data_IF_323145296104
#
_entry.id   IF_323145296104
#
_cell.length_a   1.000
_cell.length_b   1.000
_cell.length_c   1.000
_cell.angle_alpha   90.00
_cell.angle_beta   90.00
_cell.angle_gamma   90.00
#
_symmetry.space_group_name_H-M   'P 1'
#
loop_
_entity.id
_entity.type
_entity.pdbx_description
1 polymer ?
#
# COMPACT_ATOMS: atom_id res chain seq x y z
N UNK A 1 15.13 1.89 22.56
CA UNK A 1 14.28 1.97 21.89
C UNK A 1 14.36 3.41 21.94
N UNK A 2 14.45 4.44 22.62
CA UNK A 2 14.94 5.91 22.73
C UNK A 2 16.18 5.73 21.22
N UNK A 3 17.11 5.35 21.68
CA UNK A 3 17.84 4.94 20.33
C UNK A 3 17.65 4.94 18.78
N UNK A 4 16.88 3.72 18.96
CA UNK A 4 16.14 3.16 17.78
C UNK A 4 15.35 4.75 17.21
N UNK A 5 14.62 5.23 17.82
CA UNK A 5 13.75 6.43 17.40
C UNK A 5 14.30 7.36 16.72
N UNK A 6 15.39 8.32 17.55
CA UNK A 6 16.18 9.33 17.80
C UNK A 6 17.15 9.09 16.64
N UNK A 7 17.71 7.42 16.08
CA UNK A 7 18.80 7.51 15.19
C UNK A 7 18.14 7.54 13.85
N UNK A 8 16.46 6.76 14.12
CA UNK A 8 16.15 6.45 12.82
C UNK A 8 15.80 8.09 12.29
N UNK A 9 14.83 8.70 13.09
CA UNK A 9 14.19 10.34 12.64
C UNK A 9 15.62 10.99 12.52
N UNK A 10 16.53 11.33 13.12
CA UNK A 10 17.70 12.05 12.66
C UNK A 10 18.44 12.10 11.55
N UNK A 11 18.79 10.52 11.42
CA UNK A 11 19.79 10.04 10.24
C UNK A 11 18.54 9.83 8.69
N UNK A 12 17.77 9.83 9.03
CA UNK A 12 16.78 9.99 7.65
C UNK A 12 16.44 11.38 7.13
N UNK A 13 16.00 12.01 8.36
CA UNK A 13 16.15 13.44 7.90
C UNK A 13 17.18 14.37 7.48
N UNK A 14 18.49 13.43 8.21
CA UNK A 14 19.70 14.47 7.76
C UNK A 14 20.60 13.83 6.66
N UNK A 15 19.73 12.23 5.69
CA UNK A 15 20.30 11.90 4.77
C UNK A 15 19.45 12.44 4.02
N UNK A 16 18.55 12.66 3.80
CA UNK A 16 17.48 13.09 3.02
C UNK A 16 18.06 14.55 2.42
N UNK A 17 18.75 15.41 2.51
CA UNK A 17 18.81 16.74 2.54
C UNK A 17 17.30 17.37 2.68
N UNK A 18 16.95 17.38 3.83
CA UNK A 18 16.06 18.24 4.17
C UNK A 18 16.71 19.14 5.40
N UNK A 19 16.40 20.53 4.71
CA UNK A 19 16.95 21.86 5.69
C UNK A 19 16.54 21.88 7.17
N UNK A 20 16.56 21.18 8.20
CA UNK A 20 15.83 20.85 9.44
C UNK A 20 16.62 22.46 10.29
N UNK A 21 17.21 23.57 9.42
CA UNK A 21 17.95 24.67 10.26
C UNK A 21 16.54 25.35 10.81
N UNK A 22 15.05 25.07 10.20
CA UNK A 22 13.96 25.93 10.64
C UNK A 22 12.90 25.08 11.34
N UNK A 23 13.34 24.15 11.74
CA UNK A 23 13.13 22.78 13.00
C UNK A 23 12.80 23.34 14.61
N UNK A 24 12.76 24.70 14.90
CA UNK A 24 12.10 25.03 16.00
C UNK A 24 10.80 25.55 16.12
N UNK A 25 10.10 25.56 14.58
CA UNK A 25 8.57 25.52 14.94
C UNK A 25 8.29 24.27 15.15
N UNK A 26 6.82 24.00 16.07
CA UNK A 26 6.65 22.84 16.14
C UNK A 26 5.71 22.03 14.99
N UNK A 27 6.20 21.66 13.78
CA UNK A 27 5.91 20.54 13.13
C UNK A 27 5.00 19.56 13.97
N UNK A 28 3.64 19.36 12.69
CA UNK A 28 2.92 18.79 13.26
C UNK A 28 3.39 17.31 12.49
N UNK A 29 4.03 16.10 13.24
CA UNK A 29 4.77 15.11 12.34
C UNK A 29 3.69 14.80 11.04
N UNK A 30 2.56 15.00 11.04
CA UNK A 30 2.10 14.95 9.36
C UNK A 30 2.68 15.31 8.32
N UNK A 31 3.12 16.74 8.79
CA UNK A 31 3.82 17.38 7.45
C UNK A 31 5.53 16.91 7.06
N UNK A 32 6.07 16.74 8.32
CA UNK A 32 7.47 16.03 8.30
C UNK A 32 7.28 14.71 7.18
N UNK A 33 5.51 13.84 7.16
CA UNK A 33 5.97 12.56 6.71
C UNK A 33 5.90 13.01 5.32
N UNK A 34 4.87 13.72 4.49
CA UNK A 34 4.67 14.03 3.08
C UNK A 34 6.08 14.44 2.66
N UNK A 35 6.51 15.30 3.38
CA UNK A 35 8.12 15.53 2.93
C UNK A 35 9.09 14.98 3.01
N UNK A 36 9.03 13.38 3.86
CA UNK A 36 9.86 12.53 3.63
C UNK A 36 9.63 11.10 2.46
N UNK A 37 8.44 11.00 2.68
CA UNK A 37 7.76 10.23 1.91
C UNK A 37 7.82 10.77 0.12
N UNK A 38 8.14 12.18 -0.15
CA UNK A 38 7.86 12.51 -1.30
C UNK A 38 9.41 12.66 -1.44
N UNK A 39 10.53 12.88 -0.53
CA UNK A 39 11.72 12.53 -0.75
C UNK A 39 12.85 11.42 -0.64
N UNK A 40 11.54 10.22 -0.08
CA UNK A 40 12.45 8.90 -0.30
C UNK A 40 12.09 8.53 -1.64
N UNK A 41 11.16 8.96 -2.68
CA UNK A 41 11.09 8.95 -4.27
C UNK A 41 11.18 9.64 -5.13
N UNK A 42 12.33 11.14 -4.45
CA UNK A 42 12.21 11.80 -5.77
C UNK A 42 13.24 11.60 -6.30
N UNK A 43 14.29 10.99 -6.14
CA UNK A 43 15.46 10.19 -6.83
C UNK A 43 16.28 8.89 -6.33
N UNK A 44 16.33 7.89 -7.26
CA UNK A 44 17.12 6.83 -7.03
C UNK A 44 17.98 6.45 -5.88
N UNK A 45 18.85 7.58 -6.00
CA UNK A 45 20.07 8.14 -5.18
C UNK A 45 19.10 8.06 -3.69
N UNK A 46 18.23 9.14 -3.38
CA UNK A 46 18.01 9.16 -1.92
C UNK A 46 16.88 7.97 -1.84
N UNK A 47 16.31 7.04 -2.55
CA UNK A 47 15.64 5.94 -2.19
C UNK A 47 16.93 4.70 -1.88
N UNK A 48 18.10 4.98 -2.52
CA UNK A 48 19.09 3.95 -1.48
C UNK A 48 19.60 4.62 -0.32
N UNK A 49 19.46 5.74 -0.29
CA UNK A 49 19.95 5.71 1.44
C UNK A 49 18.58 5.29 2.38
N UNK A 50 17.92 5.32 2.01
CA UNK A 50 16.86 5.03 2.67
C UNK A 50 16.88 3.17 2.75
N UNK A 51 17.07 2.98 2.05
CA UNK A 51 17.16 0.99 1.79
C UNK A 51 18.29 1.05 2.72
N UNK A 52 19.16 1.69 2.48
CA UNK A 52 20.67 1.46 3.32
C UNK A 52 20.38 1.74 4.73
N UNK A 53 20.07 2.53 5.04
CA UNK A 53 19.34 3.04 6.27
C UNK A 53 18.76 1.99 7.01
N UNK A 54 17.34 1.00 6.41
CA UNK A 54 16.28 -0.39 6.87
C UNK A 54 17.91 -0.98 6.68
N UNK A 55 18.82 -1.69 6.21
CA UNK A 55 19.28 -2.71 6.09
C UNK A 55 20.32 -2.13 7.32
N UNK A 56 21.11 -1.01 7.60
CA UNK A 56 21.71 -0.86 8.98
C UNK A 56 21.08 -1.09 10.38
N UNK A 57 19.88 -0.34 10.32
CA UNK A 57 18.46 -0.79 11.08
C UNK A 57 18.42 -2.70 11.55
N UNK A 58 18.19 -3.32 10.68
CA UNK A 58 18.04 -4.52 10.51
C UNK A 58 19.14 -5.26 10.95
N UNK A 59 20.35 -5.48 10.54
CA UNK A 59 21.69 -6.08 10.94
C UNK A 59 22.08 -6.11 12.42
N UNK A 60 21.19 -5.15 13.35
CA UNK A 60 21.63 -5.09 14.34
C UNK A 60 20.15 -5.86 15.14
N UNK A 61 21.06 -6.71 15.43
CA UNK A 61 20.12 -8.17 15.94
C UNK A 61 18.91 -7.98 17.37
N UNK A 62 19.03 -7.14 17.99
CA UNK A 62 17.84 -6.34 18.63
C UNK A 62 17.21 -6.13 18.01
N UNK A 63 17.21 -4.85 17.15
CA UNK A 63 16.53 -3.98 15.80
C UNK A 63 15.44 -4.71 15.15
N UNK A 64 16.11 -5.97 14.56
CA UNK A 64 15.96 -6.86 13.76
C UNK A 64 14.53 -7.64 14.82
N UNK A 65 15.03 -8.26 16.23
CA UNK A 65 13.87 -8.44 16.98
C UNK A 65 12.66 -8.05 17.01
N UNK A 66 13.10 -6.46 17.23
CA UNK A 66 11.75 -6.12 17.72
C UNK A 66 10.75 -6.34 16.16
N UNK A 67 11.35 -5.00 15.19
CA UNK A 67 10.63 -5.06 14.17
C UNK A 67 9.62 -6.19 13.65
N UNK A 68 10.55 -7.67 13.70
CA UNK A 68 10.06 -8.78 12.74
C UNK A 68 9.10 -9.20 14.10
N UNK A 69 9.20 -8.95 15.42
CA UNK A 69 8.20 -9.74 16.15
C UNK A 69 6.83 -8.29 16.10
N UNK A 70 7.31 -7.40 15.60
CA UNK A 70 6.14 -6.21 15.99
C UNK A 70 5.34 -6.37 14.45
N UNK A 71 5.95 -6.65 13.15
CA UNK A 71 5.35 -7.06 11.94
C UNK A 71 4.72 -8.46 12.25
N UNK A 72 4.95 -9.44 13.35
CA UNK A 72 4.24 -10.62 12.68
C UNK A 72 3.16 -10.44 13.71
N UNK A 73 3.06 -9.58 15.21
CA UNK A 73 1.80 -9.12 15.59
C UNK A 73 0.90 -8.25 14.81
N UNK A 74 1.51 -7.60 14.34
CA UNK A 74 0.37 -6.80 12.96
C UNK A 74 -0.05 -7.04 11.80
N UNK A 75 0.82 -8.42 11.73
CA UNK A 75 0.17 -9.08 10.74
C UNK A 75 -1.07 -10.41 10.74
N UNK A 76 -0.84 -10.70 12.53
CA UNK A 76 -1.80 -11.48 12.93
C UNK A 76 -3.32 -10.64 13.53
N UNK A 77 -2.73 -9.73 14.03
CA UNK A 77 -4.21 -8.99 14.21
C UNK A 77 -5.24 -7.81 13.23
N UNK A 78 -4.46 -8.43 12.09
CA UNK A 78 -4.93 -7.30 10.98
C UNK A 78 -4.73 -5.68 10.52
N UNK A 79 -5.31 -4.91 9.93
CA UNK A 79 -5.05 -3.66 10.15
C UNK A 79 -6.48 -3.30 11.37
N UNK A 80 -5.96 -2.60 12.58
CA UNK A 80 -7.03 -1.56 13.61
C UNK A 80 -6.46 -1.07 13.83
N UNK A 81 -7.30 -0.02 14.53
CA UNK A 81 -7.18 1.45 15.04
C UNK A 81 -5.88 1.62 16.05
N UNK A 82 -5.18 2.48 16.27
CA UNK A 82 -4.05 2.34 17.06
C UNK A 82 -4.33 1.74 18.16
N UNK A 83 -5.02 2.81 19.07
CA UNK A 83 -4.99 2.19 20.38
C UNK A 83 -5.00 0.83 20.84
N UNK A 84 -5.88 0.02 20.14
CA UNK A 84 -5.67 -1.38 20.42
C UNK A 84 -4.65 -2.36 20.20
N UNK A 85 -3.74 -1.63 19.37
CA UNK A 85 -2.51 -1.78 19.37
C UNK A 85 -1.42 -1.63 20.55
N UNK A 86 -1.47 -0.60 21.32
CA UNK A 86 -0.33 -0.46 22.27
C UNK A 86 -0.41 -1.74 23.29
N UNK A 87 -1.55 -1.76 23.51
CA UNK A 87 -1.58 -3.26 24.92
C UNK A 87 -1.16 -4.72 24.27
N UNK A 88 -0.95 -5.00 23.46
CA UNK A 88 -0.56 -6.25 22.44
C UNK A 88 0.75 -5.85 22.01
N UNK A 89 0.87 -5.16 21.62
CA UNK A 89 2.60 -5.01 21.26
C UNK A 89 3.20 -4.50 22.46
N UNK A 90 2.96 -3.86 23.73
CA UNK A 90 3.71 -3.70 24.63
C UNK A 90 3.86 -5.33 25.32
N UNK A 91 2.83 -6.12 25.49
CA UNK A 91 2.78 -7.01 26.17
C UNK A 91 3.87 -8.02 25.50
N UNK A 92 3.61 -8.44 24.25
CA UNK A 92 4.51 -8.91 23.19
C UNK A 92 5.54 -8.96 23.24
N UNK A 93 6.30 -7.54 23.46
CA UNK A 93 7.48 -6.92 23.15
C UNK A 93 8.40 -6.44 24.74
N UNK A 94 7.55 -6.99 25.75
CA UNK A 94 8.33 -6.45 27.14
C UNK A 94 7.88 -7.81 27.71
N UNK A 95 7.15 -8.52 27.75
CA UNK A 95 6.29 -9.43 28.49
C UNK A 95 6.07 -8.49 30.07
N UNK A 96 5.16 -7.52 29.83
CA UNK A 96 4.49 -6.82 30.86
C UNK A 96 3.54 -6.60 30.91
N UNK A 97 2.17 -6.36 31.65
CA UNK A 97 1.38 -5.60 31.31
C UNK A 97 1.20 -4.76 30.71
N UNK A 98 0.72 -4.19 30.25
CA UNK A 98 0.27 -2.63 29.27
C UNK A 98 -0.77 -1.86 30.39
N UNK A 99 -0.22 -0.59 30.71
CA UNK A 99 -1.38 0.16 31.52
C UNK A 99 -1.49 1.67 31.03
N UNK A 100 -2.59 1.87 30.65
CA UNK A 100 -2.80 3.06 29.94
C UNK A 100 -2.84 4.54 30.61
N UNK A 101 -2.34 4.19 31.92
CA UNK A 101 -1.93 5.98 33.05
C UNK A 101 -0.67 5.70 32.75
N UNK A 102 0.16 4.77 32.13
CA UNK A 102 1.66 4.91 32.77
C UNK A 102 2.22 5.56 30.76
N UNK A 103 1.99 6.36 30.93
CA UNK A 103 3.19 7.56 29.87
C UNK A 103 3.84 6.95 29.05
N UNK A 104 5.46 6.13 30.31
CA UNK A 104 6.45 5.32 29.91
C UNK A 104 5.88 4.21 28.45
N UNK A 105 4.75 3.60 29.10
CA UNK A 105 4.58 2.40 28.46
C UNK A 105 3.43 2.61 26.47
N UNK A 106 3.10 4.16 26.74
CA UNK A 106 2.52 4.59 25.68
C UNK A 106 3.56 5.45 24.89
N UNK A 107 4.68 5.87 25.18
CA UNK A 107 5.43 6.51 24.82
C UNK A 107 6.65 5.56 24.25
N UNK A 108 6.84 4.30 24.51
CA UNK A 108 7.77 3.21 24.13
C UNK A 108 6.68 2.34 23.24
N UNK A 109 5.33 2.55 22.67
CA UNK A 109 5.21 1.83 21.51
C UNK A 109 4.97 3.08 20.49
N UNK A 110 4.87 4.20 20.77
CA UNK A 110 4.02 5.28 19.97
C UNK A 110 5.44 5.38 19.12
N UNK A 111 6.78 5.33 20.13
CA UNK A 111 8.00 5.71 19.20
C UNK A 111 8.11 4.50 17.97
N UNK A 112 7.67 3.33 18.69
CA UNK A 112 7.79 2.05 17.33
C UNK A 112 6.86 2.12 16.27
N UNK A 113 6.17 2.39 16.65
CA UNK A 113 5.08 2.66 15.37
C UNK A 113 5.22 4.14 14.56
N UNK A 114 5.80 4.77 15.34
CA UNK A 114 6.21 5.80 14.53
C UNK A 114 7.34 5.38 13.52
N UNK A 115 8.51 5.07 13.94
CA UNK A 115 9.54 4.38 13.54
C UNK A 115 9.31 3.22 12.73
N UNK A 116 8.26 2.61 12.19
CA UNK A 116 7.85 1.97 11.17
C UNK A 116 7.10 2.83 10.30
N UNK A 117 6.33 3.67 10.83
CA UNK A 117 5.61 4.50 9.72
C UNK A 117 6.89 5.32 8.83
N UNK A 118 8.06 6.00 9.34
CA UNK A 118 8.80 6.53 8.65
C UNK A 118 9.58 5.64 7.68
N UNK A 119 9.67 4.28 8.36
CA UNK A 119 10.74 3.04 7.45
C UNK A 119 9.44 2.50 6.42
N UNK A 120 8.12 3.16 6.18
CA UNK A 120 6.88 2.74 5.30
C UNK A 120 6.35 1.21 5.53
N UNK A 121 7.06 0.78 6.60
CA UNK A 121 6.48 -0.30 6.92
C UNK A 121 5.05 -0.54 7.53
N UNK A 122 4.20 0.09 7.74
CA UNK A 122 3.02 0.77 8.63
C UNK A 122 2.62 1.83 6.99
N UNK A 123 1.33 1.49 6.81
CA UNK A 123 1.15 2.79 5.96
C UNK A 123 1.17 3.75 6.92
N UNK A 124 1.25 5.01 6.42
CA UNK A 124 2.05 6.38 7.23
C UNK A 124 0.70 7.44 7.23
N UNK A 125 0.03 7.29 5.81
CA UNK A 125 -1.23 8.27 6.25
C UNK A 125 -2.15 7.71 7.16
N UNK A 126 -2.53 6.36 6.54
CA UNK A 126 -3.97 6.13 7.33
C UNK A 126 -3.51 5.60 9.21
N UNK A 127 -1.56 5.90 9.01
CA UNK A 127 -1.27 5.91 10.43
C UNK A 127 -1.26 7.27 11.28
N UNK A 128 -1.42 8.81 10.96
CA UNK A 128 -1.32 9.98 11.28
C UNK A 128 -2.28 10.43 11.06
N UNK A 129 -2.90 10.01 9.64
CA UNK A 129 -4.64 10.72 9.98
C UNK A 129 -5.49 9.97 10.40
N UNK A 130 -5.66 9.11 10.42
CA UNK A 130 -6.65 8.15 10.71
C UNK A 130 -6.47 7.33 11.99
N UNK A 131 -5.27 7.48 12.69
CA UNK A 131 -4.69 6.48 13.83
C UNK A 131 -5.07 4.88 13.46
N UNK A 132 -4.81 4.40 12.18
CA UNK A 132 -5.16 3.04 11.95
C UNK A 132 -3.53 2.48 11.77
N UNK A 133 -3.37 1.65 12.35
CA UNK A 133 -2.11 0.77 11.81
C UNK A 133 -2.51 -0.42 10.78
N UNK A 134 -1.81 -0.16 9.90
CA UNK A 134 -1.88 -1.44 8.34
C UNK A 134 -0.31 -1.56 8.05
N UNK A 135 0.23 -3.24 7.75
CA UNK A 135 0.94 -2.94 7.01
C UNK A 135 0.94 -2.90 5.50
N UNK A 136 2.15 -2.19 5.28
CA UNK A 136 2.35 -1.77 3.73
C UNK A 136 2.10 -3.08 3.22
N UNK A 137 2.18 -3.11 1.72
CA UNK A 137 2.28 -4.48 0.64
C UNK A 137 3.48 -4.91 0.70
N UNK A 138 4.61 -3.92 0.61
CA UNK A 138 5.84 -4.01 0.92
C UNK A 138 6.68 -5.12 1.93
N UNK A 139 5.50 -4.58 3.00
CA UNK A 139 6.24 -5.01 4.53
C UNK A 139 5.34 -6.21 4.76
N UNK A 140 4.44 -6.69 4.42
CA UNK A 140 3.72 -7.70 4.54
C UNK A 140 4.72 -8.77 3.80
N UNK A 141 4.75 -8.51 2.45
CA UNK A 141 5.91 -9.45 1.51
C UNK A 141 7.23 -10.03 2.31
N UNK A 142 7.42 -8.18 3.01
CA UNK A 142 9.20 -8.77 3.16
C UNK A 142 8.78 -9.71 4.90
N UNK A 143 7.92 -9.42 5.71
CA UNK A 143 7.44 -9.97 6.76
C UNK A 143 7.95 -11.58 6.34
N UNK A 144 6.68 -11.79 5.71
CA UNK A 144 5.77 -13.16 5.11
C UNK A 144 7.85 -14.23 4.70
N UNK A 145 8.76 -13.43 3.79
CA UNK A 145 9.90 -14.14 3.21
C UNK A 145 11.09 -14.62 4.39
N UNK A 146 10.71 -13.53 5.61
CA UNK A 146 11.87 -13.39 6.17
C UNK A 146 11.51 -14.58 7.57
N UNK A 147 10.43 -14.97 7.79
CA UNK A 147 9.69 -15.55 8.44
C UNK A 147 10.01 -16.85 8.19
N UNK A 148 10.15 -17.47 6.56
CA UNK A 148 9.73 -19.13 5.83
C UNK A 148 10.92 -19.30 5.37
N UNK A 149 11.66 -18.25 5.16
CA UNK A 149 12.79 -18.35 4.04
C UNK A 149 12.94 -18.94 3.19
N UNK A 150 11.80 -18.21 1.91
CA UNK A 150 11.36 -18.62 0.91
C UNK A 150 10.62 -17.26 0.38
N UNK A 151 11.39 -16.63 -0.82
CA UNK A 151 12.55 -16.98 -1.20
C UNK A 151 13.20 -16.42 -0.37
N UNK A 152 14.87 -16.51 -0.77
CA UNK A 152 15.83 -16.33 0.44
C UNK A 152 16.28 -14.93 0.71
N UNK A 153 15.65 -14.23 -0.50
CA UNK A 153 15.87 -12.49 -0.26
C UNK A 153 14.35 -11.59 0.08
N UNK A 154 14.48 -11.42 1.22
CA UNK A 154 13.41 -10.39 1.43
C UNK A 154 13.71 -9.31 1.20
N UNK A 155 14.56 -8.37 1.24
CA UNK A 155 15.41 -7.31 1.08
C UNK A 155 15.10 -6.97 -0.69
N UNK A 156 14.22 -7.98 -1.73
CA UNK A 156 13.80 -7.09 -3.42
C UNK A 156 13.06 -6.51 -2.52
N UNK A 157 12.04 -6.95 -1.42
CA UNK A 157 10.64 -5.67 -1.27
C UNK A 157 11.14 -4.41 -1.26
N UNK A 158 12.40 -4.16 -0.79
CA UNK A 158 13.07 -2.75 -0.68
C UNK A 158 13.73 -2.24 -2.43
N UNK A 159 13.20 -3.03 -3.17
CA UNK A 159 14.13 -2.55 -4.23
C UNK A 159 13.40 -1.12 -4.76
N UNK A 160 13.60 -0.36 -5.56
CA UNK A 160 13.60 1.12 -5.89
C UNK A 160 12.06 0.90 -6.77
N UNK A 161 11.10 1.66 -6.72
CA UNK A 161 10.17 1.86 -7.23
C UNK A 161 10.06 1.95 -8.81
N UNK A 162 9.67 0.93 -9.67
CA UNK A 162 9.94 0.58 -11.93
C UNK A 162 11.48 0.54 -11.85
N UNK A 163 12.24 -0.37 -10.76
CA UNK A 163 13.62 -1.14 -10.70
C UNK A 163 12.19 -2.75 -11.17
N UNK A 164 12.36 -2.98 -12.45
CA UNK A 164 11.54 -4.68 -12.50
C UNK A 164 12.24 -5.72 -12.10
N UNK A 165 11.63 -6.27 -10.51
CA UNK A 165 12.60 -7.70 -10.29
C UNK A 165 11.63 -8.90 -10.71
N UNK A 166 10.77 -8.63 -10.97
CA UNK A 166 9.45 -9.86 -11.13
C UNK A 166 9.10 -9.69 -12.77
N UNK A 167 9.74 -11.30 -13.39
CA UNK A 167 9.82 -10.64 -14.77
C UNK A 167 9.55 -12.75 -15.36
N UNK A 168 8.90 -12.92 -16.13
CA UNK A 168 8.76 -14.06 -16.99
C UNK A 168 7.64 -14.93 -17.24
N UNK A 169 7.50 -15.97 -17.26
CA UNK A 169 5.96 -16.53 -17.27
C UNK A 169 5.62 -16.81 -16.37
N UNK A 170 3.99 -17.33 -15.71
CA UNK A 170 3.81 -17.94 -14.70
C UNK A 170 4.17 -17.08 -13.37
N UNK A 171 3.77 -15.71 -13.72
CA UNK A 171 4.25 -14.65 -12.44
C UNK A 171 2.67 -14.78 -11.63
N UNK A 172 1.74 -15.34 -11.86
CA UNK A 172 0.56 -15.37 -10.79
C UNK A 172 0.98 -16.55 -9.46
N UNK A 173 1.56 -17.12 -10.43
CA UNK A 173 2.32 -18.40 -9.53
C UNK A 173 4.19 -17.79 -8.94
N UNK A 174 4.23 -16.57 -8.58
CA UNK A 174 5.60 -16.31 -7.90
C UNK A 174 5.03 -16.18 -6.68
N UNK A 175 6.20 -16.44 -5.84
CA UNK A 175 5.57 -16.70 -4.31
C UNK A 175 5.74 -15.18 -3.51
N UNK A 176 6.06 -13.91 -4.19
CA UNK A 176 6.31 -12.68 -4.34
C UNK A 176 4.62 -12.06 -4.56
N UNK A 177 4.05 -12.81 -5.56
CA UNK A 177 2.60 -12.40 -6.06
C UNK A 177 1.55 -13.18 -5.36
N UNK A 178 2.24 -14.58 -4.92
CA UNK A 178 0.85 -15.18 -4.15
C UNK A 178 1.01 -14.85 -2.74
N UNK A 179 1.79 -14.06 -2.24
CA UNK A 179 2.21 -13.54 -0.85
C UNK A 179 1.53 -12.03 -0.60
N UNK A 180 1.46 -11.63 -1.99
CA UNK A 180 0.75 -9.97 -2.18
C UNK A 180 -0.44 -10.28 -2.55
N UNK A 181 -1.09 -11.69 -3.27
CA UNK A 181 -2.83 -12.15 -3.24
C UNK A 181 -2.97 -12.68 -1.77
N UNK A 182 -2.71 -13.32 -1.10
CA UNK A 182 -2.68 -13.34 0.65
C UNK A 182 -2.90 -12.12 1.01
N UNK A 183 -2.22 -11.42 0.92
CA UNK A 183 -2.20 -9.95 1.57
C UNK A 183 -3.44 -9.46 1.17
N UNK A 184 -3.45 -8.89 0.05
CA UNK A 184 -4.96 -8.84 -0.45
C UNK A 184 -5.86 -9.23 -0.24
N UNK A 185 -6.28 -10.65 -0.03
CA UNK A 185 -7.72 -11.50 0.76
C UNK A 185 -7.79 -11.30 2.09
N UNK A 186 -6.61 -11.51 2.80
CA UNK A 186 -6.56 -12.09 3.91
C UNK A 186 -6.43 -10.76 5.10
N UNK A 187 -5.63 -10.22 4.60
CA UNK A 187 -4.88 -9.15 5.74
C UNK A 187 -5.64 -7.55 5.19
N UNK A 188 -5.59 -7.21 3.78
CA UNK A 188 -5.81 -5.97 3.34
C UNK A 188 -7.69 -5.76 3.41
N UNK A 189 -8.06 -4.54 3.60
CA UNK A 189 -9.44 -3.82 3.78
C UNK A 189 -9.87 -2.73 3.17
N UNK A 190 -10.46 -1.77 2.53
CA UNK A 190 -10.84 -0.50 2.48
C UNK A 190 -11.48 -0.38 3.98
N UNK A 191 -10.80 0.75 4.61
CA UNK A 191 -10.81 1.14 5.34
C UNK A 191 -11.59 2.77 6.03
N UNK A 192 -11.74 3.92 4.61
CA UNK A 192 -12.93 4.56 4.74
C UNK A 192 -13.80 3.72 3.59
N UNK A 193 -14.64 3.79 3.91
CA UNK A 193 -16.15 4.02 3.63
C UNK A 193 -15.73 5.17 2.61
N UNK A 194 -15.56 5.15 1.29
CA UNK A 194 -15.74 6.06 0.24
C UNK A 194 -17.14 5.90 -0.89
N UNK A 195 -17.72 6.63 -1.30
CA UNK A 195 -18.87 6.27 -1.90
C UNK A 195 -18.62 5.73 -3.20
N UNK A 196 -17.51 5.91 -3.94
CA UNK A 196 -17.08 5.55 -5.27
C UNK A 196 -15.92 4.64 -5.40
N UNK A 197 -15.81 2.96 -5.78
CA UNK A 197 -15.03 2.22 -5.98
C UNK A 197 -14.26 2.25 -7.60
N UNK A 198 -13.31 3.44 -8.41
CA UNK A 198 -13.08 3.73 -9.15
C UNK A 198 -12.00 2.44 -9.66
N UNK A 199 -12.05 1.64 -10.66
CA UNK A 199 -11.05 0.72 -11.25
C UNK A 199 -10.74 1.54 -12.42
N UNK A 200 -9.10 1.45 -12.64
CA UNK A 200 -8.55 1.63 -13.93
C UNK A 200 -7.24 0.50 -14.28
N UNK A 201 -6.94 0.32 -15.56
CA UNK A 201 -5.97 -1.05 -15.63
C UNK A 201 -4.72 -0.24 -15.09
N UNK A 202 -4.06 -1.55 -15.41
CA UNK A 202 -2.53 -1.70 -15.01
C UNK A 202 -2.01 -0.18 -16.03
N UNK A 203 -0.54 -0.13 -15.95
CA UNK A 203 0.30 0.36 -17.06
C UNK A 203 1.40 -0.07 -17.18
N UNK A 204 2.23 -0.28 -18.30
CA UNK A 204 3.62 -0.57 -18.67
C UNK A 204 4.86 0.42 -18.09
N UNK A 205 4.48 1.33 -17.58
CA UNK A 205 5.14 2.17 -16.52
C UNK A 205 4.82 2.64 -15.42
N UNK A 206 5.86 1.83 -14.96
CA UNK A 206 6.45 1.71 -13.51
C UNK A 206 7.02 2.88 -13.02
N UNK A 207 6.57 3.57 -11.13
CA UNK A 207 5.31 2.75 -10.49
C UNK A 207 4.02 2.90 -11.09
N UNK A 208 2.95 2.81 -11.37
CA UNK A 208 1.77 3.00 -12.05
C UNK A 208 1.60 4.30 -12.13
N UNK A 209 1.20 5.22 -11.09
CA UNK A 209 0.60 6.73 -11.34
C UNK A 209 1.73 7.46 -11.91
N UNK A 210 2.82 6.90 -12.46
CA UNK A 210 3.53 8.25 -13.33
C UNK A 210 3.26 8.01 -14.71
N UNK A 211 1.92 6.59 -14.78
CA UNK A 211 1.59 6.83 -16.63
C UNK A 211 1.11 7.79 -17.02
N UNK A 212 1.09 8.08 -18.25
CA UNK A 212 0.67 9.58 -18.50
C UNK A 212 -1.19 9.32 -18.17
N UNK A 213 -2.14 8.63 -18.87
CA UNK A 213 -3.56 8.14 -18.33
C UNK A 213 -4.00 8.68 -16.42
N UNK A 214 -3.24 7.59 -15.66
CA UNK A 214 -3.02 7.91 -14.15
C UNK A 214 -2.94 9.24 -13.92
N UNK A 215 -1.99 10.13 -14.45
CA UNK A 215 -1.85 11.73 -13.85
C UNK A 215 -3.20 12.58 -14.54
N UNK A 216 -3.32 11.83 -15.81
CA UNK A 216 -4.61 12.96 -16.39
C UNK A 216 -5.98 12.39 -15.23
N UNK A 217 -6.01 11.38 -14.97
CA UNK A 217 -7.43 10.81 -13.82
C UNK A 217 -6.99 11.32 -12.29
N UNK A 218 -5.74 11.27 -11.95
CA UNK A 218 -5.27 12.09 -10.99
C UNK A 218 -5.52 13.70 -10.69
N UNK A 219 -5.22 14.17 -12.02
CA UNK A 219 -5.18 15.29 -11.97
C UNK A 219 -7.42 16.21 -12.14
N UNK A 220 -8.25 15.21 -12.45
CA UNK A 220 -9.66 15.31 -12.62
C UNK A 220 -9.71 15.04 -11.15
N UNK A 221 -9.42 13.93 -10.46
CA UNK A 221 -9.74 13.80 -9.09
C UNK A 221 -9.52 14.88 -8.11
N UNK A 222 -8.30 15.67 -7.89
CA UNK A 222 -8.17 17.01 -7.63
C UNK A 222 -8.41 18.25 -7.96
N UNK A 223 -8.85 18.32 -9.26
CA UNK A 223 -9.06 19.66 -9.70
C UNK A 223 -10.80 19.83 -9.48
N UNK A 224 -11.52 18.81 -9.15
CA UNK A 224 -13.09 18.46 -8.82
C UNK A 224 -13.47 17.69 -8.14
N UNK A 225 -12.06 17.87 -6.91
CA UNK A 225 -12.45 17.82 -5.36
C UNK A 225 -13.29 16.26 -5.05
N UNK A 226 -12.91 15.51 -5.85
CA UNK A 226 -13.26 13.80 -6.04
C UNK A 226 -12.50 12.99 -5.35
N UNK A 227 -11.32 13.59 -4.61
CA UNK A 227 -10.23 12.55 -3.77
C UNK A 227 -11.22 12.09 -2.92
N UNK A 228 -11.92 12.64 -2.46
CA UNK A 228 -12.71 12.58 -0.70
C UNK A 228 -13.53 11.60 -1.07
N UNK A 229 -14.11 11.34 -2.62
CA UNK A 229 -15.40 10.37 -2.70
C UNK A 229 -15.01 9.25 -3.20
N UNK A 230 -13.82 9.24 -4.18
CA UNK A 230 -13.62 7.69 -4.81
C UNK A 230 -12.38 7.37 -4.04
N UNK A 231 -12.37 6.28 -4.29
CA UNK A 231 -11.28 5.40 -4.67
C UNK A 231 -10.83 4.43 -5.27
N UNK A 232 -9.27 4.88 -5.59
CA UNK A 232 -8.88 3.90 -6.77
C UNK A 232 -8.25 2.74 -6.93
N UNK A 233 -8.75 2.23 -7.67
CA UNK A 233 -8.12 0.81 -8.01
C UNK A 233 -7.37 0.40 -9.07
N UNK A 234 -6.71 -0.49 -8.81
CA UNK A 234 -5.62 -0.75 -10.16
C UNK A 234 -6.18 -2.62 -10.90
N UNK A 235 -7.06 -2.39 -11.37
CA UNK A 235 -7.00 -4.12 -11.96
C UNK A 235 -5.83 -4.39 -13.19
N UNK A 236 -5.15 -5.70 -12.84
CA UNK A 236 -3.70 -5.98 -13.03
C UNK A 236 -3.32 -7.00 -12.91
N UNK A 237 -2.71 -8.00 -14.04
CA UNK A 237 -1.81 -8.88 -14.53
C UNK A 237 -0.71 -8.59 -13.48
N UNK A 238 -0.02 -9.18 -12.78
CA UNK A 238 -0.62 -10.76 -12.16
C UNK A 238 -1.31 -10.07 -10.54
N UNK A 239 -1.11 -9.19 -10.05
CA UNK A 239 -1.63 -9.01 -8.79
C UNK A 239 -2.83 -9.10 -8.56
N UNK A 240 -4.15 -9.63 -9.51
CA UNK A 240 -5.63 -9.30 -9.59
C UNK A 240 -5.67 -7.78 -9.65
N UNK A 241 -5.76 -6.78 -8.17
CA UNK A 241 -6.09 -5.58 -7.68
C UNK A 241 -4.73 -5.12 -6.81
N UNK A 242 -4.69 -3.67 -6.98
CA UNK A 242 -3.82 -3.01 -6.65
C UNK A 242 -4.83 -1.53 -6.00
N UNK A 243 -4.94 -1.65 -4.62
CA UNK A 243 -5.31 -0.39 -4.14
C UNK A 243 -4.34 0.73 -4.52
N UNK A 244 -5.12 1.62 -5.57
CA UNK A 244 -3.91 2.59 -6.10
C UNK A 244 -3.37 3.60 -4.75
N UNK A 245 -3.33 3.85 -3.62
CA UNK A 245 -2.39 4.09 -2.63
C UNK A 245 -1.00 3.22 -2.33
N UNK A 246 -0.89 2.11 -3.10
CA UNK A 246 -0.29 0.88 -3.08
C UNK A 246 0.49 0.73 -4.20
N UNK A 247 0.34 1.58 -4.77
CA UNK A 247 0.80 1.17 -6.58
C UNK A 247 3.01 1.68 -6.72
N UNK A 248 3.59 2.44 -5.02
CA UNK A 248 4.61 2.51 -5.39
C UNK A 248 5.09 1.61 -4.53
N UNK A 249 4.63 0.51 -3.92
CA UNK A 249 5.00 -0.44 -2.92
C UNK A 249 5.10 -1.46 -4.20
N UNK A 250 6.53 -2.58 -3.25
CA UNK A 250 6.73 -3.92 -3.48
C UNK A 250 5.31 -4.44 -3.72
N UNK A 251 4.73 -5.49 -4.67
CA UNK A 251 5.30 -5.96 -5.91
C UNK A 251 4.56 -4.83 -7.05
N UNK A 252 4.02 -4.16 -6.89
CA UNK A 252 2.90 -3.49 -7.95
C UNK A 252 3.77 -2.34 -8.54
N UNK A 253 5.45 -1.74 -8.07
CA UNK A 253 6.09 -1.12 -9.10
C UNK A 253 7.41 -1.71 -9.17
N UNK A 254 7.19 -2.96 -9.17
CA UNK A 254 8.29 -4.38 -9.36
C UNK A 254 8.43 -4.98 -10.48
N UNK A 255 7.28 -5.21 -11.50
CA UNK A 255 6.56 -6.27 -12.48
C UNK A 255 6.83 -5.58 -13.70
N UNK A 256 6.80 -6.45 -14.48
CA UNK A 256 6.84 -6.61 -15.88
C UNK A 256 5.73 -7.66 -16.29
N UNK A 257 4.72 -7.78 -16.99
CA UNK A 257 4.11 -8.99 -17.08
C UNK A 257 2.67 -8.70 -18.60
N UNK A 258 3.37 -8.72 -19.41
CA UNK A 258 2.30 -7.88 -20.57
C UNK A 258 1.18 -9.41 -20.46
N UNK A 259 -0.14 -8.38 -20.61
CA UNK A 259 -1.59 -9.37 -20.91
C UNK A 259 -1.78 -10.43 -21.75
N UNK A 260 -0.97 -10.55 -22.56
CA UNK A 260 -0.57 -11.88 -23.54
C UNK A 260 -0.21 -12.68 -22.98
N UNK A 261 0.50 -12.21 -21.95
CA UNK A 261 1.03 -13.77 -21.34
C UNK A 261 0.29 -14.50 -20.52
N UNK A 262 -0.93 -13.88 -19.86
CA UNK A 262 -1.87 -14.62 -19.46
C UNK A 262 -2.45 -15.99 -19.83
N UNK A 263 -1.97 -16.81 -19.48
CA UNK A 263 -2.18 -18.76 -19.82
C UNK A 263 -3.91 -18.86 -19.63
N UNK A 264 -4.62 -19.58 -19.78
CA UNK A 264 -5.94 -19.92 -19.11
C UNK A 264 -5.95 -20.07 -17.92
N UNK A 265 -5.18 -20.52 -17.58
CA UNK A 265 -5.15 -20.82 -16.00
C UNK A 265 -5.01 -19.82 -15.39
N UNK A 266 -3.96 -19.35 -15.47
CA UNK A 266 -3.69 -17.75 -14.80
C UNK A 266 -5.12 -16.95 -14.76
N UNK A 267 -5.83 -16.83 -16.05
CA UNK A 267 -6.86 -16.49 -16.10
C UNK A 267 -8.01 -16.46 -15.02
N UNK A 268 -8.23 -17.62 -14.51
CA UNK A 268 -8.66 -18.52 -13.85
C UNK A 268 -8.76 -18.19 -12.47
N UNK A 269 -7.03 -17.72 -12.02
CA UNK A 269 -6.96 -17.60 -10.78
C UNK A 269 -7.57 -15.93 -10.46
N UNK A 270 -7.40 -15.38 -11.44
CA UNK A 270 -7.21 -14.01 -11.54
C UNK A 270 -8.59 -13.36 -11.84
N UNK A 271 -9.61 -14.12 -12.17
CA UNK A 271 -10.98 -13.42 -12.31
C UNK A 271 -11.46 -14.12 -10.35
N UNK A 272 -11.39 -15.69 -10.08
CA UNK A 272 -11.40 -15.92 -8.50
C UNK A 272 -10.85 -14.65 -7.57
N UNK A 273 -9.86 -14.59 -7.40
CA UNK A 273 -9.12 -13.21 -6.85
C UNK A 273 -9.92 -12.38 -7.15
N UNK A 274 -10.24 -11.45 -8.22
CA UNK A 274 -10.74 -10.36 -8.29
C UNK A 274 -12.39 -10.52 -8.06
N UNK A 275 -12.81 -11.22 -8.14
CA UNK A 275 -14.27 -11.69 -7.40
C UNK A 275 -14.27 -11.41 -6.17
N UNK A 276 -13.01 -12.36 -5.39
CA UNK A 276 -13.09 -12.43 -4.09
C UNK A 276 -13.12 -11.33 -3.15
N UNK A 277 -12.26 -10.48 -4.10
CA UNK A 277 -11.86 -9.02 -3.05
C UNK A 277 -13.49 -7.78 -3.43
N UNK A 278 -13.70 -8.38 -4.52
CA UNK A 278 -15.11 -7.36 -4.49
C UNK A 278 -16.33 -8.17 -4.05
N UNK A 279 -16.35 -9.25 -4.23
CA UNK A 279 -16.98 -9.51 -3.00
C UNK A 279 -16.92 -9.04 -1.39
N UNK A 280 -16.04 -9.54 -0.80
CA UNK A 280 -15.60 -9.19 0.07
C UNK A 280 -15.67 -8.26 0.64
N UNK A 281 -14.82 -7.48 0.15
CA UNK A 281 -14.29 -6.06 0.75
C UNK A 281 -14.87 -5.12 -0.27
N UNK A 282 -15.38 -4.84 -1.51
CA UNK A 282 -15.39 -3.97 -2.15
C UNK A 282 -17.18 -3.71 -2.18
N UNK A 283 -17.73 -4.86 -2.19
CA UNK A 283 -19.60 -4.64 -2.51
C UNK A 283 -19.85 -3.73 -1.87
N UNK A 284 -19.79 -4.58 0.08
CA UNK A 284 -19.79 -4.04 0.98
C UNK A 284 -19.50 -2.75 1.79
N UNK A 285 -18.78 -2.01 0.62
CA UNK A 285 -17.96 -0.46 1.63
C UNK A 285 -18.09 0.34 0.64
N UNK A 286 -18.78 0.30 -0.59
CA UNK A 286 -18.56 1.28 -1.19
C UNK A 286 -20.35 0.84 -1.95
N UNK A 287 -21.32 1.93 -2.48
CA UNK A 287 -21.82 2.68 -2.49
C UNK A 287 -22.06 2.11 -4.28
N UNK A 288 -21.04 2.62 -5.54
CA UNK A 288 -20.81 2.34 -6.43
C UNK A 288 -19.80 1.91 -6.74
N UNK A 289 -19.84 1.37 -7.98
CA UNK A 289 -18.58 0.77 -8.51
C UNK A 289 -18.35 2.02 -9.96
N UNK A 290 -17.24 1.75 -10.23
CA UNK A 290 -17.08 2.56 -11.75
C UNK A 290 -15.84 2.05 -12.28
N UNK A 291 -15.86 1.56 -13.71
CA UNK A 291 -14.86 1.22 -14.13
C UNK A 291 -14.83 1.66 -15.71
N UNK A 292 -13.15 2.14 -16.08
CA UNK A 292 -12.69 2.71 -16.49
C UNK A 292 -11.83 1.57 -17.37
N UNK A 293 -11.75 -0.22 -18.04
CA UNK A 293 -10.60 -0.68 -18.24
C UNK A 293 -10.99 -0.75 -20.01
N UNK A 294 -9.23 -0.97 -21.02
CA UNK A 294 -9.46 -1.80 -21.79
C UNK A 294 -9.79 -3.29 -21.89
N UNK A 295 -9.85 -3.77 -23.04
CA UNK A 295 -10.88 -4.85 -23.88
C UNK A 295 -10.49 -5.99 -22.70
N UNK A 296 -8.80 -6.11 -22.53
CA UNK A 296 -9.00 -7.44 -21.46
C UNK A 296 -9.10 -7.38 -20.76
N UNK A 297 -8.61 -6.31 -19.92
CA UNK A 297 -8.94 -5.85 -18.02
C UNK A 297 -10.79 -6.15 -17.88
N UNK A 298 -11.13 -5.55 -19.29
CA UNK A 298 -13.19 -5.03 -18.98
C UNK A 298 -13.34 -6.58 -19.06
N UNK A 299 -13.03 -7.52 -19.39
CA UNK A 299 -13.82 -8.95 -19.79
C UNK A 299 -12.83 -9.81 -18.59
N UNK A 300 -12.25 -9.60 -17.80
CA UNK A 300 -11.73 -9.99 -16.74
C UNK A 300 -12.59 -9.50 -15.41
N UNK A 301 -12.98 -8.04 -14.98
CA UNK A 301 -13.47 -7.26 -14.23
C UNK A 301 -15.05 -7.61 -14.55
N UNK A 302 -15.76 -8.03 -15.68
CA UNK A 302 -17.08 -7.85 -15.93
C UNK A 302 -17.15 -9.46 -15.37
N UNK A 303 -16.19 -10.35 -15.58
CA UNK A 303 -16.71 -11.62 -15.11
C UNK A 303 -16.47 -11.92 -14.18
N UNK A 304 -15.29 -11.44 -13.42
CA UNK A 304 -15.34 -11.28 -11.76
C UNK A 304 -16.69 -11.09 -11.01
N UNK A 305 -17.25 -9.72 -11.35
CA UNK A 305 -18.56 -9.69 -11.05
C UNK A 305 -19.85 -10.23 -11.10
N UNK A 306 -19.77 -10.91 -12.55
CA UNK A 306 -20.89 -11.46 -12.84
C UNK A 306 -21.73 -11.98 -11.80
N UNK A 307 -22.73 -12.46 -11.75
CA UNK A 307 -23.40 -13.27 -10.48
C UNK A 307 -23.35 -12.54 -9.56
N UNK A 308 -22.92 -10.88 -9.20
CA UNK A 308 -22.33 -10.12 -7.89
C UNK A 308 -24.00 -9.36 -7.49
N UNK A 309 -24.25 -9.01 -6.57
CA UNK A 309 -25.17 -7.96 -6.75
C UNK A 309 -24.65 -6.63 -6.46
N UNK A 310 -24.08 -6.21 -7.76
CA UNK A 310 -23.45 -4.85 -7.39
C UNK A 310 -24.18 -3.89 -8.71
N UNK A 311 -23.87 -2.73 -8.36
CA UNK A 311 -24.02 -1.99 -9.44
C UNK A 311 -22.80 -1.23 -9.68
N UNK A 312 -22.34 -1.73 -11.38
CA UNK A 312 -21.10 -1.49 -11.70
C UNK A 312 -21.36 -0.23 -13.06
N UNK A 313 -20.79 0.72 -12.82
CA UNK A 313 -20.90 1.88 -14.21
C UNK A 313 -19.55 1.73 -15.21
N UNK A 314 -19.65 1.22 -16.58
CA UNK A 314 -18.55 1.29 -17.58
C UNK A 314 -18.21 2.69 -18.39
N UNK A 315 -17.48 2.90 -18.26
CA UNK A 315 -16.82 4.16 -18.65
C UNK A 315 -15.51 3.59 -19.78
N UNK A 316 -15.20 4.24 -21.37
CA UNK A 316 -14.73 3.87 -22.02
C UNK A 316 -13.28 4.08 -21.45
N UNK A 317 -12.45 3.12 -21.52
CA UNK A 317 -10.80 3.47 -21.41
C UNK A 317 -9.83 4.18 -22.53
N UNK A 318 -10.18 5.54 -22.47
CA UNK A 318 -9.19 6.09 -23.50
C UNK A 318 -9.29 8.04 -23.28
N UNK A 319 -8.49 8.49 -23.55
CA UNK A 319 -7.99 9.87 -23.19
C UNK A 319 -9.46 10.63 -23.82
N UNK A 320 -10.03 10.49 -24.98
CA UNK A 320 -11.19 11.52 -25.29
C UNK A 320 -12.44 11.09 -24.02
N UNK A 321 -12.30 10.22 -23.77
CA UNK A 321 -13.54 9.27 -23.03
C UNK A 321 -13.05 9.99 -21.35
N UNK A 322 -12.22 10.67 -20.64
CA UNK A 322 -12.15 11.53 -19.50
C UNK A 322 -12.83 12.27 -18.90
N UNK A 323 -13.17 13.70 -19.83
CA UNK A 323 -14.62 14.48 -19.98
C UNK A 323 -15.97 13.56 -19.26
N UNK A 324 -16.28 12.29 -20.16
CA UNK A 324 -17.08 11.71 -19.42
C UNK A 324 -17.24 10.97 -18.63
N UNK A 325 -15.61 10.32 -18.11
CA UNK A 325 -15.81 9.97 -16.41
C UNK A 325 -15.42 10.58 -15.85
N UNK A 326 -15.23 12.08 -15.39
CA UNK A 326 -15.51 12.82 -14.99
C UNK A 326 -17.14 13.30 -14.30
N UNK A 327 -17.86 13.14 -15.82
CA UNK A 327 -19.29 13.62 -15.78
C UNK A 327 -19.62 12.86 -15.03
N UNK A 328 -19.43 11.68 -15.09
CA UNK A 328 -20.00 9.92 -14.35
C UNK A 328 -19.49 10.49 -13.14
N UNK A 329 -18.59 9.98 -12.63
CA UNK A 329 -18.00 10.57 -11.02
C UNK A 329 -19.06 11.85 -10.48
N UNK A 330 -18.80 12.99 -10.58
CA UNK A 330 -19.23 14.28 -10.57
C UNK A 330 -21.03 13.96 -10.18
N UNK A 331 -21.97 13.33 -11.03
CA UNK A 331 -23.19 12.42 -11.27
C UNK A 331 -23.06 11.67 -10.14
N UNK A 332 -22.54 10.65 -9.98
CA UNK A 332 -22.84 9.54 -8.83
C UNK A 332 -22.24 10.01 -7.44
N UNK A 333 -21.32 11.28 -7.42
CA UNK A 333 -21.50 12.11 -6.27
C UNK A 333 -22.20 12.87 -5.49
N UNK A 334 -23.33 13.62 -5.90
CA UNK A 334 -24.65 14.37 -5.95
C UNK A 334 -25.90 13.48 -5.79
N UNK A 335 -26.20 12.05 -6.32
CA UNK A 335 -26.92 11.25 -5.86
C UNK A 335 -26.55 10.50 -4.85
#
# INVERSE_FOLDING_TARGET
MKTLTNIMACELVNKLDHDMRNCKKKYRVKSIFYSLLRGIYSSKRKYMLYKDLIKKILNVKQNKRIIITTLNVLASIGPTIKDEVFPILYEKLFSESFHWGKEIHRDKVRRLLNALALLLFIDPYEYFIDKKVILTSMSYVYHHHFQWGNPSNPHIALTFPGEIVLRGNNLFFNEHVKTYHNYLINYWKPLKRKMIALFTPCSGVKPIPRSFMNVKIDGILRKYGLEGYVDRYIVSEPLALIPYRFAYYFPAAHYDYHPSMVSPEERRVYVELLRKVIEDKIARNYDRIVYSLPRFHKRIFEEAISGLDVEAVYVPYNVYYLPKLKETLLRLVRE
#
